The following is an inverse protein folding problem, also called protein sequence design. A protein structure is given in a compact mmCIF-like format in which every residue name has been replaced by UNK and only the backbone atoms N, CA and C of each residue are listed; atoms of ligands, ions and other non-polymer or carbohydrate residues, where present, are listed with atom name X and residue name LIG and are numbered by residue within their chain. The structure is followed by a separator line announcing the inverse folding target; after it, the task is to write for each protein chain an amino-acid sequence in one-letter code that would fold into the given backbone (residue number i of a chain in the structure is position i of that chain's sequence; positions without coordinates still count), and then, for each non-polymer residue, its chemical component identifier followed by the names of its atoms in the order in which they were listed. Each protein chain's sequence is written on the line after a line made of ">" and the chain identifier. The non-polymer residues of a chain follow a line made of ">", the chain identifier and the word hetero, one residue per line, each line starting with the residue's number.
data_IF_252323692307
#
_entry.id   IF_252323692307
#
_cell.length_a   1.000
_cell.length_b   1.000
_cell.length_c   1.000
_cell.angle_alpha   90.00
_cell.angle_beta   90.00
_cell.angle_gamma   90.00
#
_symmetry.space_group_name_H-M   'P 1'
#
loop_
_entity.id
_entity.type
_entity.pdbx_description
1 polymer ?
#
# COMPACT_ATOMS: atom_id res chain seq x y z
N UNK A 1 -5.65 14.70 3.62
CA UNK A 1 -4.84 13.66 2.53
C UNK A 1 -5.55 12.93 2.29
N UNK A 2 -5.64 11.68 3.11
CA UNK A 2 -6.10 10.54 2.41
C UNK A 2 -7.53 10.77 1.79
N UNK A 3 -8.49 11.51 2.46
CA UNK A 3 -9.87 11.66 1.36
C UNK A 3 -9.61 12.54 0.42
N UNK A 4 -8.97 13.04 0.20
CA UNK A 4 -9.11 13.01 -1.41
C UNK A 4 -8.23 12.29 -2.67
N UNK A 5 -7.40 11.12 -2.08
CA UNK A 5 -7.41 9.98 -2.94
C UNK A 5 -8.51 8.63 -2.76
N UNK A 6 -9.50 8.60 -1.98
CA UNK A 6 -9.62 7.29 -1.10
C UNK A 6 -11.39 7.85 -1.13
N UNK A 7 -12.05 7.08 -1.83
CA UNK A 7 -13.52 6.89 -1.52
C UNK A 7 -14.08 6.75 0.52
N UNK A 8 -14.64 7.92 0.42
CA UNK A 8 -14.94 8.59 2.54
C UNK A 8 -15.19 7.34 3.19
N UNK A 9 -15.70 5.95 2.38
CA UNK A 9 -16.13 4.76 3.43
C UNK A 9 -14.99 3.86 3.30
N UNK A 10 -13.81 4.34 3.16
CA UNK A 10 -12.77 3.21 3.14
C UNK A 10 -11.75 4.08 3.76
N UNK A 11 -11.79 5.24 3.98
CA UNK A 11 -10.50 6.03 4.61
C UNK A 11 -9.78 5.73 5.37
N UNK A 12 -11.28 5.47 6.74
CA UNK A 12 -10.69 5.50 8.59
C UNK A 12 -9.85 4.04 8.58
N UNK A 13 -10.66 3.17 7.62
CA UNK A 13 -10.08 1.75 7.98
C UNK A 13 -8.66 1.46 6.98
N UNK A 14 -7.98 2.82 5.67
CA UNK A 14 -6.80 2.56 5.49
C UNK A 14 -5.97 3.41 6.35
N UNK A 15 -6.03 4.45 6.93
CA UNK A 15 -6.07 5.63 7.96
C UNK A 15 -5.55 3.81 9.61
N UNK A 16 -6.58 3.33 10.05
CA UNK A 16 -6.21 2.61 10.57
C UNK A 16 -5.24 1.57 10.14
N UNK A 17 -4.83 0.97 9.40
CA UNK A 17 -4.70 -0.20 8.75
C UNK A 17 -2.86 0.38 8.87
N UNK A 18 -2.67 1.40 7.98
CA UNK A 18 -1.26 2.04 7.98
C UNK A 18 -0.71 2.49 9.10
N UNK A 19 -1.37 2.96 9.78
CA UNK A 19 -1.07 3.08 11.55
C UNK A 19 -0.60 1.95 11.92
N UNK A 20 -1.27 1.15 11.95
CA UNK A 20 -1.20 -0.44 12.85
C UNK A 20 0.18 -0.90 12.37
N UNK A 21 0.65 -1.06 10.81
CA UNK A 21 1.87 -1.27 10.66
C UNK A 21 3.10 -0.42 10.11
N UNK A 22 2.65 1.28 10.93
CA UNK A 22 4.01 1.99 11.16
C UNK A 22 4.12 2.06 9.47
N UNK A 23 3.08 2.09 8.70
CA UNK A 23 3.65 2.38 7.22
C UNK A 23 3.23 3.88 6.69
N UNK A 24 4.32 4.39 5.96
CA UNK A 24 4.38 5.82 5.25
C UNK A 24 3.96 5.28 4.11
N UNK A 25 2.36 5.69 3.83
CA UNK A 25 1.80 6.36 2.12
C UNK A 25 2.57 7.70 1.54
N UNK A 26 3.19 7.36 0.24
CA UNK A 26 3.61 8.78 -0.13
C UNK A 26 2.84 8.38 -1.63
N UNK A 27 2.07 9.66 -1.65
CA UNK A 27 1.72 10.13 -3.27
C UNK A 27 2.82 10.35 -4.12
N UNK A 28 2.79 9.94 -5.04
CA UNK A 28 4.16 10.12 -6.13
C UNK A 28 3.40 10.74 -7.32
N UNK A 29 3.98 11.47 -7.84
CA UNK A 29 4.12 11.71 -9.74
C UNK A 29 3.98 10.44 -10.28
N UNK A 30 2.86 10.18 -11.11
CA UNK A 30 2.94 9.00 -12.41
C UNK A 30 3.78 8.59 -13.22
N UNK A 31 3.91 7.49 -12.55
CA UNK A 31 5.07 6.14 -13.30
C UNK A 31 4.34 5.20 -14.10
N UNK A 32 5.12 5.29 -15.66
CA UNK A 32 4.26 4.38 -16.77
C UNK A 32 4.29 3.08 -16.48
N UNK A 33 4.98 2.64 -15.71
CA UNK A 33 5.78 0.81 -14.97
C UNK A 33 4.67 0.59 -14.25
N UNK A 34 4.60 0.76 -13.02
CA UNK A 34 4.28 0.39 -12.13
C UNK A 34 2.79 1.98 -11.19
N UNK A 35 1.80 1.49 -11.11
CA UNK A 35 0.72 2.31 -10.45
C UNK A 35 1.03 2.18 -8.86
N UNK A 36 1.63 1.14 -8.20
CA UNK A 36 1.68 1.21 -6.73
C UNK A 36 3.20 0.37 -6.57
N UNK A 37 3.57 0.66 -5.31
CA UNK A 37 4.71 -0.51 -5.05
C UNK A 37 4.98 0.16 -3.32
N UNK A 38 5.34 -1.16 -2.77
CA UNK A 38 5.69 -1.33 -1.51
C UNK A 38 6.90 -1.67 -0.96
N UNK A 39 7.64 -1.36 -0.03
CA UNK A 39 9.36 -2.06 0.28
C UNK A 39 9.48 -1.76 1.64
N UNK A 40 9.96 -2.96 2.55
CA UNK A 40 10.37 -2.66 3.83
C UNK A 40 11.94 -2.10 3.82
N UNK A 41 11.72 -1.32 5.30
CA UNK A 41 12.59 -0.28 5.14
C UNK A 41 13.89 -1.27 6.31
N UNK A 42 15.08 -0.69 5.98
CA UNK A 42 16.30 -1.38 6.58
C UNK A 42 16.03 -1.59 8.22
N UNK A 43 15.43 -0.17 8.78
CA UNK A 43 14.76 0.35 10.29
C UNK A 43 13.67 -0.36 10.89
N UNK A 44 13.15 -0.98 9.77
CA UNK A 44 11.51 -2.01 10.05
C UNK A 44 10.52 -1.45 9.74
N UNK A 45 10.79 0.19 9.50
CA UNK A 45 9.10 0.64 9.02
C UNK A 45 8.95 0.40 7.50
N UNK A 46 7.57 0.33 7.23
CA UNK A 46 7.11 -0.15 5.94
C UNK A 46 6.91 1.05 5.25
N UNK A 47 6.75 1.01 4.07
CA UNK A 47 6.59 2.50 2.58
C UNK A 47 5.92 2.14 1.94
N UNK A 48 4.80 2.44 1.52
CA UNK A 48 4.04 2.05 0.00
C UNK A 48 4.02 3.28 -0.69
N UNK A 49 3.93 3.58 -1.97
CA UNK A 49 4.18 4.37 -2.60
C UNK A 49 2.71 4.44 -3.75
N UNK A 50 2.06 5.37 -4.25
CA UNK A 50 0.70 5.49 -4.91
C UNK A 50 0.72 6.41 -5.92
N UNK A 51 0.44 6.39 -7.45
CA UNK A 51 0.45 7.30 -8.42
C UNK A 51 -0.76 8.03 -7.98
N UNK A 52 -0.54 9.44 -7.95
CA UNK A 52 -1.46 10.39 -7.63
C UNK A 52 -2.63 10.68 -9.41
N UNK A 53 -2.42 10.43 -10.03
CA UNK A 53 -3.35 10.17 -11.65
C UNK A 53 -4.42 9.01 -11.42
N UNK A 54 -4.53 8.36 -10.28
CA UNK A 54 -5.71 7.79 -10.06
C UNK A 54 -6.98 7.73 -9.49
N UNK A 55 -7.91 7.22 -10.51
CA UNK A 55 -9.21 7.42 -9.65
C UNK A 55 -9.11 7.04 -8.40
N UNK A 56 -10.17 7.22 -7.19
CA UNK A 56 -10.46 6.93 -6.16
C UNK A 56 -10.60 5.73 -5.71
N UNK A 57 -11.45 4.54 -6.57
CA UNK A 57 -11.70 3.42 -6.85
C UNK A 57 -10.14 2.87 -7.06
N UNK A 58 -9.52 2.85 -8.06
CA UNK A 58 -7.98 2.76 -8.76
C UNK A 58 -7.48 2.78 -7.59
N UNK A 59 -7.02 3.70 -6.89
CA UNK A 59 -6.04 4.38 -6.04
C UNK A 59 -6.35 3.12 -4.56
N UNK A 60 -7.06 3.00 -4.26
CA UNK A 60 -7.88 2.32 -3.17
C UNK A 60 -7.60 0.87 -3.69
N UNK A 61 -7.41 0.28 -4.57
CA UNK A 61 -7.23 -1.11 -4.96
C UNK A 61 -6.04 -1.28 -5.08
N UNK A 62 -5.00 -0.40 -5.60
CA UNK A 62 -3.80 -0.33 -5.99
C UNK A 62 -3.41 -0.07 -4.51
N UNK A 63 -3.51 0.42 -3.50
CA UNK A 63 -3.19 1.06 -2.12
C UNK A 63 -3.53 -0.57 -1.14
N UNK A 64 -4.44 -1.06 -1.18
CA UNK A 64 -4.78 -2.11 -0.70
C UNK A 64 -3.93 -3.64 -1.14
N UNK A 65 -3.57 -3.42 -2.46
CA UNK A 65 -2.89 -4.79 -2.84
C UNK A 65 -1.89 -4.79 -2.73
N UNK A 66 -0.71 -2.95 -2.26
CA UNK A 66 0.65 -2.86 -1.83
C UNK A 66 0.03 -3.44 -0.03
N UNK A 67 -0.80 -3.29 0.72
CA UNK A 67 -0.67 -3.01 2.08
C UNK A 67 -0.95 -4.38 2.11
N UNK A 68 -1.34 -5.86 1.18
CA UNK A 68 -1.72 -6.68 1.21
C UNK A 68 -0.29 -7.37 1.29
N UNK A 69 0.54 -7.23 0.32
CA UNK A 69 2.08 -7.30 0.59
C UNK A 69 3.29 -7.09 1.38
N UNK A 70 2.78 -5.74 2.01
CA UNK A 70 2.96 -5.66 3.55
C UNK A 70 2.74 -6.65 4.54
N UNK A 71 1.59 -6.82 4.62
CA UNK A 71 0.62 -7.67 5.44
C UNK A 71 1.62 -8.87 5.75
N UNK A 72 1.52 -9.18 4.44
CA UNK A 72 2.01 -11.02 3.84
C UNK A 72 3.27 -10.99 4.78
N UNK A 73 4.46 -9.82 4.31
CA UNK A 73 6.20 -9.89 4.55
C UNK A 73 6.12 -9.77 6.05
N UNK A 74 4.58 -8.69 6.93
CA UNK A 74 4.97 -9.06 8.39
C UNK A 74 4.71 -10.14 8.86
N UNK A 75 3.63 -10.72 8.62
CA UNK A 75 3.21 -12.13 8.84
C UNK A 75 4.43 -13.31 8.66
N UNK A 76 4.94 -13.46 8.00
CA UNK A 76 5.88 -14.82 7.21
C UNK A 76 7.44 -14.68 6.78
N UNK A 77 7.31 -12.98 7.17
CA UNK A 77 9.00 -12.65 7.03
C UNK A 77 8.90 -12.72 4.97
N UNK A 78 10.24 -12.62 4.83
CA UNK A 78 10.55 -12.57 3.63
C UNK A 78 10.72 -13.74 2.33
N UNK A 79 10.26 -14.30 3.35
CA UNK A 79 10.57 -15.91 2.52
C UNK A 79 9.04 -16.50 1.83
N UNK A 80 8.38 -15.38 1.82
CA UNK A 80 7.06 -15.92 1.03
C UNK A 80 6.88 -15.97 -0.87
N UNK A 81 6.78 -16.62 -1.53
CA UNK A 81 6.32 -16.75 -2.73
C UNK A 81 5.70 -15.22 -2.86
N UNK A 82 6.04 -14.43 -4.18
CA UNK A 82 4.66 -13.82 -4.53
C UNK A 82 3.41 -13.96 -4.60
N UNK A 83 3.70 -15.77 -5.70
CA UNK A 83 2.30 -16.47 -5.26
C UNK A 83 2.20 -17.46 -4.53
N UNK A 84 1.56 -18.17 -3.91
CA UNK A 84 1.57 -19.23 -3.11
C UNK A 84 1.12 -20.37 -4.52
N UNK A 85 1.25 -22.03 -3.85
CA UNK A 85 1.25 -22.75 -4.74
C UNK A 85 -0.44 -22.59 -5.30
N UNK A 86 -0.41 -22.45 -6.31
CA UNK A 86 -1.56 -22.45 -7.23
C UNK A 86 -2.70 -24.43 -7.14
#
# INVERSE_FOLDING_TARGET
>A
MLKEYLPETVVEDMENLLRRYSCRLLVVSERRTVYGNYRAMPDGSHRITVNRGLDKWAFFLVLLHEAAHMQTRVKYGGAVRPHGQE
#
